data_IF_768524265890
#
_entry.id   IF_768524265890
#
_cell.length_a   1.000
_cell.length_b   1.000
_cell.length_c   1.000
_cell.angle_alpha   90.00
_cell.angle_beta   90.00
_cell.angle_gamma   90.00
#
_symmetry.space_group_name_H-M   'P 1'
#
loop_
_entity.id
_entity.type
_entity.pdbx_description
1 polymer ?
#
# COMPACT_ATOMS: atom_id res chain seq x y z
N UNK A 1 -35.82 5.21 9.94
CA UNK A 1 -34.60 5.83 9.31
C UNK A 1 -33.69 5.99 10.00
N UNK A 2 -32.36 4.86 9.86
CA UNK A 2 -31.45 4.87 10.56
C UNK A 2 -30.24 5.60 9.57
N UNK A 3 -29.47 7.28 10.44
CA UNK A 3 -29.06 7.97 9.71
C UNK A 3 -27.64 7.42 9.48
N UNK A 4 -27.33 6.92 8.53
CA UNK A 4 -25.71 6.52 8.00
C UNK A 4 -25.37 7.89 8.70
N UNK A 5 -24.45 7.40 10.48
CA UNK A 5 -23.86 8.21 10.69
C UNK A 5 -22.14 8.26 10.33
N UNK A 6 -21.99 9.67 10.14
CA UNK A 6 -20.77 10.39 9.02
C UNK A 6 -19.37 9.58 9.36
N UNK A 7 -18.63 8.71 8.69
CA UNK A 7 -17.56 8.31 8.47
C UNK A 7 -16.45 9.35 9.37
N UNK A 8 -16.30 9.33 10.26
CA UNK A 8 -15.73 9.78 11.10
C UNK A 8 -14.12 9.81 10.64
N UNK A 9 -13.69 11.42 10.17
CA UNK A 9 -12.62 11.15 9.53
C UNK A 9 -11.68 10.38 10.55
N UNK A 10 -11.12 8.84 9.66
CA UNK A 10 -10.01 8.19 10.68
C UNK A 10 -9.14 9.35 10.40
N UNK A 11 -8.03 9.27 11.40
CA UNK A 11 -6.95 10.34 11.52
C UNK A 11 -6.10 9.64 10.59
N UNK A 12 -5.32 10.82 9.88
CA UNK A 12 -4.08 10.76 8.89
C UNK A 12 -3.09 9.06 9.79
N UNK A 13 -3.40 8.09 9.17
CA UNK A 13 -2.31 7.33 10.04
C UNK A 13 -1.17 7.62 10.57
N UNK A 14 -1.03 7.81 11.93
CA UNK A 14 -0.25 8.65 12.46
C UNK A 14 1.28 8.73 11.88
N UNK A 15 1.88 10.15 11.57
CA UNK A 15 2.96 9.80 11.10
C UNK A 15 4.02 9.24 12.33
N UNK A 16 4.60 8.18 11.98
CA UNK A 16 5.70 7.56 12.58
C UNK A 16 6.49 8.11 13.17
N UNK A 17 6.47 9.08 13.93
CA UNK A 17 8.05 9.91 14.78
C UNK A 17 8.71 8.80 14.76
N UNK A 18 10.01 9.35 14.26
CA UNK A 18 11.09 9.15 13.69
C UNK A 18 11.78 7.91 13.91
N UNK A 19 11.27 6.71 13.26
CA UNK A 19 11.24 5.50 13.20
C UNK A 19 12.70 4.96 13.61
N UNK A 20 13.42 4.41 15.19
CA UNK A 20 14.77 3.61 15.29
C UNK A 20 15.00 3.15 13.72
N UNK A 21 16.38 3.00 13.47
CA UNK A 21 16.17 2.74 11.66
C UNK A 21 15.64 0.94 11.27
N UNK A 22 15.49 0.13 12.68
CA UNK A 22 15.04 -1.17 12.76
C UNK A 22 13.05 -1.09 12.74
N UNK A 23 12.79 -0.23 12.57
CA UNK A 23 11.27 -0.19 13.55
C UNK A 23 10.62 -1.05 11.89
N UNK A 24 9.90 -2.43 12.42
CA UNK A 24 8.97 -2.55 11.33
C UNK A 24 8.04 -2.61 10.98
N UNK A 25 7.33 -1.44 11.68
CA UNK A 25 6.16 -1.63 11.91
C UNK A 25 5.98 -0.07 11.03
N UNK A 26 6.21 0.78 11.59
CA UNK A 26 6.32 2.13 10.56
C UNK A 26 7.20 1.75 9.30
N UNK A 27 8.18 0.68 8.90
CA UNK A 27 8.39 0.28 7.23
C UNK A 27 7.48 0.10 6.63
N UNK A 28 6.77 -0.92 7.53
CA UNK A 28 5.92 -1.64 6.90
C UNK A 28 4.60 -0.70 6.42
N UNK A 29 4.21 0.09 7.42
CA UNK A 29 3.06 1.03 7.27
C UNK A 29 3.55 2.19 6.08
N UNK A 30 4.70 2.53 6.06
CA UNK A 30 5.44 3.61 5.25
C UNK A 30 5.26 2.78 3.36
N UNK A 31 5.76 1.73 3.39
CA UNK A 31 5.83 1.07 2.30
C UNK A 31 4.66 0.84 1.81
N UNK A 32 3.33 0.18 2.14
CA UNK A 32 2.49 -0.08 1.95
C UNK A 32 1.17 1.54 1.24
N UNK A 33 1.96 2.16 1.78
CA UNK A 33 1.20 3.85 2.22
C UNK A 33 2.14 4.22 0.54
N UNK A 34 3.10 3.91 0.53
CA UNK A 34 3.55 4.03 -1.09
C UNK A 34 2.99 3.09 -2.21
N UNK A 35 3.08 2.34 -1.93
CA UNK A 35 2.34 1.20 -3.25
C UNK A 35 0.81 1.74 -3.37
N UNK A 36 0.48 2.52 -2.09
CA UNK A 36 -0.98 2.55 -2.23
C UNK A 36 -1.01 4.34 -3.82
N UNK A 37 0.10 5.13 -3.27
CA UNK A 37 -0.17 6.03 -4.25
C UNK A 37 0.51 5.55 -5.36
N UNK A 38 1.49 4.50 -6.03
CA UNK A 38 1.92 4.30 -7.25
C UNK A 38 0.77 3.85 -7.73
N UNK A 39 -0.30 2.43 -7.60
CA UNK A 39 -1.04 1.60 -7.58
C UNK A 39 -2.21 3.30 -8.38
N UNK A 40 -2.24 4.21 -7.85
CA UNK A 40 -3.58 4.79 -7.05
C UNK A 40 -2.64 6.26 -8.85
N UNK A 41 -1.59 6.34 -8.98
CA UNK A 41 -1.10 7.38 -10.45
C UNK A 41 -1.15 6.31 -11.31
N UNK A 42 -1.50 4.97 -11.25
CA UNK A 42 -0.79 4.01 -12.47
C UNK A 42 -2.99 4.18 -13.14
N UNK A 43 -3.68 4.21 -11.88
CA UNK A 43 -5.00 4.29 -12.08
C UNK A 43 -5.15 5.39 -12.56
N UNK A 44 -4.93 6.39 -12.22
CA UNK A 44 -5.07 8.00 -12.74
C UNK A 44 -4.62 7.99 -14.35
N UNK A 45 -3.26 7.46 -14.21
CA UNK A 45 -2.75 7.46 -15.38
C UNK A 45 -3.42 6.75 -17.07
N UNK A 46 -3.80 5.82 -16.84
CA UNK A 46 -4.79 4.79 -17.19
C UNK A 46 -6.32 5.82 -17.67
N UNK A 47 -6.94 6.49 -17.03
CA UNK A 47 -8.17 7.18 -16.84
C UNK A 47 -8.63 8.39 -17.54
N UNK A 48 -7.02 8.42 -17.74
CA UNK A 48 -6.95 10.29 -18.44
C UNK A 48 -6.96 11.58 -17.34
N UNK A 49 -6.94 10.73 -16.44
CA UNK A 49 -6.46 12.11 -15.01
C UNK A 49 -8.14 12.31 -14.38
N UNK A 50 -9.03 11.63 -14.47
CA UNK A 50 -10.29 11.69 -14.02
C UNK A 50 -10.26 10.51 -12.50
N UNK A 51 -9.17 10.84 -11.84
CA UNK A 51 -8.92 9.94 -10.67
C UNK A 51 -9.29 10.61 -9.59
N UNK A 52 -10.51 10.57 -8.72
CA UNK A 52 -10.82 11.49 -7.97
C UNK A 52 -9.56 10.20 -6.52
N UNK A 53 -9.23 9.20 -6.40
CA UNK A 53 -8.44 8.80 -5.70
C UNK A 53 -7.06 9.14 -4.67
N UNK A 54 -6.57 9.51 -6.10
CA UNK A 54 -5.07 10.47 -5.95
C UNK A 54 -5.28 11.05 -4.36
N UNK A 55 -6.15 12.16 -4.39
CA UNK A 55 -6.59 13.05 -3.52
C UNK A 55 -6.56 12.77 -1.93
N UNK A 56 -7.90 11.88 -2.00
CA UNK A 56 -8.22 11.33 -0.76
C UNK A 56 -6.85 10.14 -0.23
N UNK A 57 -6.22 9.49 -1.17
CA UNK A 57 -5.63 8.69 -0.22
C UNK A 57 -4.09 9.37 0.09
N UNK A 58 -3.71 10.79 -0.77
CA UNK A 58 -2.48 11.37 -0.09
C UNK A 58 -2.85 12.11 1.38
N UNK A 59 -4.18 12.57 1.85
CA UNK A 59 -4.71 12.71 2.99
C UNK A 59 -4.44 11.43 3.88
N UNK A 60 -4.43 10.54 3.66
CA UNK A 60 -4.47 9.18 4.93
C UNK A 60 -2.82 8.82 4.74
N UNK A 61 -2.54 8.72 3.89
CA UNK A 61 -0.51 8.42 3.94
C UNK A 61 -0.14 8.88 4.46
N UNK A 62 -0.72 10.54 4.80
CA UNK A 62 0.33 11.51 4.97
C UNK A 62 1.44 12.08 4.54
N UNK A 63 2.09 11.36 3.82
CA UNK A 63 3.29 11.52 2.88
C UNK A 63 2.73 11.93 0.95
N UNK A 64 3.72 12.37 0.63
CA UNK A 64 3.38 12.38 -0.92
C UNK A 64 4.46 11.80 -1.73
N UNK A 65 4.52 11.12 -2.55
CA UNK A 65 5.00 10.06 -3.28
C UNK A 65 5.52 10.93 -4.63
N UNK A 66 6.58 10.82 -4.83
CA UNK A 66 7.10 11.23 -6.22
C UNK A 66 7.72 10.44 -7.54
N UNK A 67 6.63 9.13 -7.11
CA UNK A 67 6.53 8.55 -8.25
C UNK A 67 5.47 8.84 -9.19
N UNK A 68 6.08 8.20 -10.39
CA UNK A 68 5.75 9.08 -12.16
C UNK A 68 5.22 7.75 -12.55
N UNK A 69 3.68 6.89 -13.37
CA UNK A 69 3.58 5.94 -14.37
C UNK A 69 5.06 6.52 -15.31
N UNK A 70 5.31 5.35 -15.39
CA UNK A 70 6.31 5.14 -16.69
C UNK A 70 5.57 4.05 -18.22
N UNK A 71 5.22 4.79 -18.79
CA UNK A 71 4.31 3.78 -20.39
C UNK A 71 5.57 3.26 -20.79
N UNK A 72 6.75 3.36 -20.94
CA UNK A 72 7.67 2.85 -21.49
C UNK A 72 8.21 0.96 -20.90
N UNK A 73 8.13 0.96 -18.80
CA UNK A 73 8.05 0.34 -18.62
C UNK A 73 7.06 -0.89 -18.75
N UNK A 74 5.86 -0.01 -18.75
CA UNK A 74 4.49 -0.79 -19.39
C UNK A 74 5.47 -2.06 -20.31
N UNK A 75 4.86 -1.06 -20.99
CA UNK A 75 5.52 -1.39 -22.41
C UNK A 75 6.80 -2.73 -22.40
N UNK A 76 7.41 -2.86 -21.67
CA UNK A 76 8.57 -3.13 -21.58
C UNK A 76 8.33 -4.65 -20.32
N UNK A 77 6.93 -4.39 -19.96
CA UNK A 77 6.98 -5.75 -18.64
C UNK A 77 7.74 -5.57 -18.02
N UNK A 78 8.34 -4.12 -17.19
CA UNK A 78 9.34 -3.80 -16.59
C UNK A 78 8.85 -3.83 -15.11
N UNK A 79 9.01 -3.38 -14.29
CA UNK A 79 8.66 -2.97 -12.43
C UNK A 79 7.81 -1.65 -12.81
N UNK A 80 7.08 -2.02 -13.42
CA UNK A 80 5.72 -1.19 -13.13
C UNK A 80 5.43 -0.45 -12.11
N UNK A 81 5.85 -0.86 -10.85
CA UNK A 81 5.21 -0.12 -9.40
C UNK A 81 6.48 0.06 -9.00
N UNK A 82 7.83 0.07 -9.16
CA UNK A 82 9.35 -0.11 -8.65
C UNK A 82 9.22 -0.64 -7.63
N UNK A 83 9.02 -2.23 -7.38
CA UNK A 83 8.74 -2.89 -6.21
C UNK A 83 10.08 -3.59 -5.77
N UNK A 84 10.85 -3.26 -6.86
CA UNK A 84 11.96 -3.69 -6.71
C UNK A 84 13.01 -3.05 -5.77
N UNK A 85 12.91 -1.84 -6.21
CA UNK A 85 13.84 -0.59 -5.09
C UNK A 85 13.26 -0.86 -3.99
N UNK A 86 12.06 -0.87 -3.55
CA UNK A 86 11.16 -0.91 -2.02
C UNK A 86 11.71 -2.17 -1.77
N UNK A 87 11.72 -3.28 -2.26
CA UNK A 87 12.15 -4.18 -1.77
C UNK A 87 13.84 -4.35 -1.48
N UNK A 88 14.84 -3.88 -2.61
CA UNK A 88 15.97 -3.95 -1.76
C UNK A 88 16.42 -2.65 -0.98
N UNK A 89 15.40 -1.45 -0.59
CA UNK A 89 15.88 -0.59 0.12
C UNK A 89 15.52 -1.02 1.45
N UNK A 90 14.46 -1.97 1.73
CA UNK A 90 14.14 -2.55 2.78
C UNK A 90 14.80 -3.43 3.42
N UNK A 91 14.97 -4.39 2.60
CA UNK A 91 16.31 -5.78 2.88
C UNK A 91 17.69 -5.10 3.24
N UNK A 92 18.11 -3.78 2.74
CA UNK A 92 19.22 -2.85 2.72
C UNK A 92 19.26 -2.63 4.57
N UNK A 93 18.11 -2.11 4.84
CA UNK A 93 17.68 -1.23 6.04
C UNK A 93 17.67 -2.29 6.91
N UNK A 94 17.13 -3.87 7.00
CA UNK A 94 17.12 -4.41 7.49
C UNK A 94 18.30 -5.60 7.85
N UNK A 95 18.87 -5.41 6.71
CA UNK A 95 19.85 -6.42 6.62
C UNK A 95 19.48 -8.19 6.46
N UNK A 96 18.53 -8.00 5.73
CA UNK A 96 17.96 -9.33 4.47
C UNK A 96 18.90 -10.70 4.52
N UNK A 97 18.92 -11.81 4.50
CA UNK A 97 19.49 -12.78 3.84
C UNK A 97 18.47 -12.66 2.49
N UNK A 98 19.27 -13.41 1.56
CA UNK A 98 18.72 -13.73 0.07
C UNK A 98 17.34 -14.23 0.05
N UNK A 99 16.99 -15.58 0.88
CA UNK A 99 15.85 -15.63 1.24
C UNK A 99 14.48 -14.82 1.57
N UNK A 100 14.95 -14.35 2.50
CA UNK A 100 13.60 -13.06 2.77
C UNK A 100 13.97 -11.69 2.32
N UNK A 101 14.81 -11.75 0.99
CA UNK A 101 14.53 -10.76 0.22
C UNK A 101 13.53 -10.95 -0.77
N UNK A 102 13.57 -12.37 -1.27
CA UNK A 102 12.88 -13.19 -2.03
C UNK A 102 11.19 -13.39 -1.48
N UNK A 103 10.98 -13.81 -0.06
CA UNK A 103 9.86 -13.71 -0.02
C UNK A 103 9.42 -12.00 0.66
N UNK A 104 9.67 -11.34 0.90
CA UNK A 104 9.74 -9.54 1.17
C UNK A 104 9.12 -9.17 -0.49
N UNK A 105 9.68 -9.41 -1.42
CA UNK A 105 8.99 -9.21 -2.96
C UNK A 105 8.42 -9.41 -3.30
N UNK A 106 7.82 -11.25 -2.97
CA UNK A 106 6.77 -11.98 -3.19
C UNK A 106 5.53 -11.10 -2.67
N UNK A 107 5.81 -10.78 -0.83
CA UNK A 107 5.05 -10.18 -0.08
C UNK A 107 4.49 -8.62 -0.46
N UNK A 108 5.31 -7.89 -0.88
CA UNK A 108 5.17 -6.70 -1.98
C UNK A 108 4.50 -7.04 -3.33
N UNK A 109 4.68 -7.66 -4.16
CA UNK A 109 3.87 -8.27 -5.15
C UNK A 109 2.52 -8.46 -4.86
N UNK A 110 2.25 -9.24 -4.09
CA UNK A 110 1.07 -10.00 -3.20
C UNK A 110 -0.46 -8.90 -2.97
N UNK A 111 0.52 -8.47 -2.34
CA UNK A 111 -0.20 -7.01 -1.78
C UNK A 111 -0.87 -5.67 -2.92
N UNK A 112 0.57 -5.44 -3.82
CA UNK A 112 0.22 -4.49 -4.84
C UNK A 112 -0.72 -5.18 -5.65
N UNK A 113 -0.69 -6.73 -6.12
CA UNK A 113 -2.26 -6.90 -7.05
C UNK A 113 -3.18 -6.99 -6.26
N UNK A 114 -3.51 -7.01 -5.30
CA UNK A 114 -4.71 -6.94 -3.97
C UNK A 114 -5.60 -5.96 -4.38
N UNK A 115 -4.55 -4.74 -3.94
CA UNK A 115 -4.46 -3.44 -3.69
C UNK A 115 -4.97 -3.05 -5.54
N UNK A 116 -4.31 -3.50 -6.20
CA UNK A 116 -4.80 -3.05 -7.60
C UNK A 116 -6.54 -3.52 -7.90
N UNK A 117 -6.60 -4.87 -7.61
CA UNK A 117 -7.70 -5.08 -8.03
C UNK A 117 -8.78 -4.36 -7.16
N UNK A 118 -8.43 -4.13 -5.55
CA UNK A 118 -9.35 -3.33 -4.70
C UNK A 118 -9.71 -2.12 -5.68
N UNK A 119 -8.82 -1.03 -6.14
CA UNK A 119 -9.06 0.41 -6.71
C UNK A 119 -9.30 0.13 -7.86
N UNK A 120 -9.25 -0.90 -8.84
CA UNK A 120 -9.21 -0.55 -10.56
C UNK A 120 -10.97 -1.20 -10.46
N UNK A 121 -11.61 -2.05 -9.69
CA UNK A 121 -13.06 -3.13 -9.10
C UNK A 121 -14.03 -1.81 -9.14
N UNK A 122 -13.59 -0.63 -8.45
CA UNK A 122 -13.94 0.28 -7.50
C UNK A 122 -13.79 1.62 -8.34
N UNK A 123 -13.47 1.69 -9.60
CA UNK A 123 -12.70 2.43 -11.09
C UNK A 123 -14.81 3.57 -11.47
N UNK A 124 -14.50 4.54 -10.59
CA UNK A 124 -15.71 5.24 -10.97
C UNK A 124 -16.69 5.69 -9.87
N UNK A 125 -15.97 4.87 -8.36
CA UNK A 125 -16.62 5.33 -7.55
C UNK A 125 -16.06 6.39 -7.22
N UNK A 126 -16.79 7.14 -6.20
CA UNK A 126 -15.78 7.90 -4.89
C UNK A 126 -14.63 7.74 -4.44
N UNK A 127 -13.69 8.94 -4.61
CA UNK A 127 -11.98 8.38 -4.31
C UNK A 127 -12.43 8.29 -2.59
N UNK A 128 -13.11 8.29 -1.48
CA UNK A 128 -13.06 7.43 -0.25
C UNK A 128 -13.35 6.13 -0.76
N UNK A 129 -14.07 5.68 -1.24
CA UNK A 129 -14.59 4.38 -1.17
C UNK A 129 -13.33 3.41 -2.06
N UNK A 130 -12.62 3.85 -3.22
CA UNK A 130 -11.79 3.28 -4.10
C UNK A 130 -10.98 3.10 -3.12
N UNK A 131 -10.47 4.05 -1.85
CA UNK A 131 -9.21 3.73 -1.17
C UNK A 131 -9.85 3.29 0.16
N UNK A 132 -11.08 2.91 0.57
CA UNK A 132 -11.37 2.40 1.78
C UNK A 132 -11.09 1.13 1.89
N UNK A 133 -11.07 0.54 1.27
CA UNK A 133 -10.62 -1.26 1.64
C UNK A 133 -8.80 -0.95 1.71
N UNK A 134 -7.98 -0.04 1.41
CA UNK A 134 -6.57 -0.13 1.23
C UNK A 134 -6.47 0.43 2.85
N UNK A 135 -7.31 1.28 3.07
CA UNK A 135 -7.46 1.88 4.29
C UNK A 135 -7.32 0.93 5.42
N UNK A 136 -8.19 0.03 5.53
CA UNK A 136 -8.75 -0.48 6.34
C UNK A 136 -7.42 -1.79 6.31
N UNK A 137 -7.11 -2.41 5.44
CA UNK A 137 -5.99 -2.96 5.24
C UNK A 137 -4.62 -2.69 5.68
N UNK A 138 -4.46 -1.49 5.81
CA UNK A 138 -3.49 -0.16 6.36
C UNK A 138 -3.14 -0.47 7.90
N UNK A 139 -4.87 -0.43 8.50
CA UNK A 139 -4.98 -0.35 9.98
C UNK A 139 -4.90 -1.75 10.68
N UNK A 140 -5.08 -2.66 9.85
CA UNK A 140 -5.12 -4.28 9.89
C UNK A 140 -3.37 -4.34 9.98
N UNK A 141 -2.85 -4.30 9.08
CA UNK A 141 -1.36 -4.36 9.36
C UNK A 141 -0.90 -3.83 10.12
N UNK A 142 -1.43 -2.06 10.76
CA UNK A 142 -0.94 -1.81 12.11
C UNK A 142 -0.90 -2.43 12.97
N UNK A 143 -2.33 -2.94 13.34
CA UNK A 143 -2.08 -3.73 14.34
C UNK A 143 -2.34 -5.63 14.80
N UNK A 144 -1.72 -6.09 13.48
CA UNK A 144 -0.87 -7.10 13.40
C UNK A 144 -0.14 -7.34 14.51
N UNK A 145 -0.17 -8.26 15.21
CA UNK A 145 1.33 -9.17 16.17
C UNK A 145 1.84 -10.12 14.97
N UNK A 146 3.23 -9.52 15.33
CA UNK A 146 4.20 -9.21 14.21
C UNK A 146 5.48 -9.59 14.45
N UNK A 147 6.51 -10.41 14.39
CA UNK A 147 7.51 -10.28 15.35
C UNK A 147 8.42 -8.97 14.74
N UNK A 148 9.84 -8.89 14.53
CA UNK A 148 10.83 -7.54 14.47
C UNK A 148 11.67 -7.76 13.54
N UNK A 149 11.99 -6.75 13.03
CA UNK A 149 12.91 -6.70 11.08
C UNK A 149 12.43 -6.99 10.34
N UNK A 150 12.85 -7.68 9.46
CA UNK A 150 12.47 -7.60 8.16
C UNK A 150 11.19 -8.99 8.07
N UNK A 151 11.37 -9.66 8.82
CA UNK A 151 10.15 -11.11 8.98
C UNK A 151 8.94 -10.23 9.56
N UNK A 152 8.85 -9.25 10.58
CA UNK A 152 7.96 -8.22 10.69
C UNK A 152 7.34 -7.58 10.19
N UNK A 153 8.08 -6.84 8.95
CA UNK A 153 7.91 -6.11 7.50
C UNK A 153 6.60 -7.38 6.81
N UNK A 154 7.50 -8.44 6.50
CA UNK A 154 6.92 -9.27 5.85
C UNK A 154 5.21 -9.51 6.04
N UNK A 155 5.50 -10.44 7.62
CA UNK A 155 3.99 -10.68 8.37
C UNK A 155 3.27 -9.55 8.31
N UNK A 156 3.75 -8.53 8.11
CA UNK A 156 2.41 -7.40 8.03
C UNK A 156 1.66 -7.25 6.59
N UNK A 157 2.82 -7.11 5.73
CA UNK A 157 2.36 -7.18 4.10
C UNK A 157 1.67 -8.56 4.14
N UNK A 158 1.48 -9.81 4.97
CA UNK A 158 0.56 -10.58 4.31
C UNK A 158 -0.47 -10.31 5.14
N UNK A 159 -0.43 -10.12 6.24
CA UNK A 159 -1.88 -9.93 7.01
C UNK A 159 -2.56 -8.69 6.37
N UNK A 160 -1.61 -7.87 5.62
CA UNK A 160 -2.43 -6.70 4.59
C UNK A 160 -3.37 -7.32 3.45
N UNK A 161 -2.51 -8.56 3.38
CA UNK A 161 -2.69 -9.01 1.85
C UNK A 161 -3.78 -10.26 1.52
N UNK A 162 -4.03 -10.59 2.98
CA UNK A 162 -5.09 -11.58 3.42
C UNK A 162 -6.39 -10.65 3.70
N UNK A 163 -6.79 -9.68 4.27
CA UNK A 163 -7.59 -8.38 4.33
C UNK A 163 -8.46 -8.30 3.43
N UNK A 164 -7.49 -7.95 2.10
CA UNK A 164 -7.36 -7.04 1.08
C UNK A 164 -8.29 -8.48 0.25
N UNK A 165 -7.63 -9.82 0.47
CA UNK A 165 -8.09 -10.63 -0.68
C UNK A 165 -9.60 -10.59 0.07
N UNK A 166 -9.76 -11.14 1.03
CA UNK A 166 -11.27 -11.39 1.51
C UNK A 166 -12.38 -10.40 1.53
N UNK A 167 -11.78 -8.94 1.36
CA UNK A 167 -12.69 -8.00 0.84
C UNK A 167 -12.57 -8.15 -0.79
N UNK A 168 -11.92 -8.54 -1.34
CA UNK A 168 -12.01 -8.56 -2.73
C UNK A 168 -12.96 -9.60 -3.03
N UNK A 169 -12.99 -10.58 -2.34
CA UNK A 169 -14.23 -11.86 -2.28
C UNK A 169 -15.70 -11.48 -2.34
N UNK A 170 -15.99 -10.79 -1.31
CA UNK A 170 -17.34 -9.93 -0.93
C UNK A 170 -18.09 -10.97 -1.66
#
# INVERSE_FOLDING_TARGET
>A
MTSIDRISGLPPLSSAGPAGSNDARGAAIETMGEIGHRVLAWVDAASRGNGNGAQAWSRTAGNSSDFAPDMGELARRGDVYGLGDLTSELSARFGASPAQEGELRRALDDFTRQAVIQIAGLSGASGDRQVGGVRAALDEASQAEAPTGLDGVIARFEAATADLSDQNRG
#
